data_IF_561275182270
#
_entry.id   IF_561275182270
#
_cell.length_a   1.000
_cell.length_b   1.000
_cell.length_c   1.000
_cell.angle_alpha   90.00
_cell.angle_beta   90.00
_cell.angle_gamma   90.00
#
_symmetry.space_group_name_H-M   'P 1'
#
loop_
_entity.id
_entity.type
_entity.pdbx_description
1 polymer ?
#
# COMPACT_ATOMS: atom_id res chain seq x y z
N UNK A 1 69.34 8.60 5.00
CA UNK A 1 69.73 9.28 6.31
C UNK A 1 69.18 10.76 6.46
N UNK A 2 68.11 10.70 7.51
CA UNK A 2 68.37 11.71 8.25
C UNK A 2 67.71 13.26 7.89
N UNK A 3 66.35 13.72 7.71
CA UNK A 3 65.48 14.08 8.33
C UNK A 3 66.12 15.80 7.97
N UNK A 4 65.22 16.77 7.68
CA UNK A 4 64.77 18.23 8.72
C UNK A 4 63.62 18.37 8.90
N UNK A 5 63.46 18.32 9.92
CA UNK A 5 62.02 18.91 10.95
C UNK A 5 62.37 20.83 10.11
N UNK A 6 60.98 20.97 9.84
CA UNK A 6 60.52 22.77 10.62
C UNK A 6 58.94 22.99 10.35
N UNK A 7 58.14 23.21 11.64
CA UNK A 7 56.94 23.55 11.29
C UNK A 7 56.57 25.10 10.83
N UNK A 8 55.54 25.31 10.21
CA UNK A 8 54.44 26.52 10.64
C UNK A 8 52.88 26.28 10.75
N UNK A 9 52.48 26.75 11.79
CA UNK A 9 51.45 27.41 12.00
C UNK A 9 49.91 27.14 11.69
N UNK A 10 48.77 26.18 12.71
CA UNK A 10 47.77 27.14 12.86
C UNK A 10 47.16 27.71 12.03
N UNK A 11 45.77 27.38 12.05
CA UNK A 11 44.31 27.67 12.25
C UNK A 11 43.04 26.60 12.26
N UNK A 12 42.53 26.90 12.98
CA UNK A 12 41.39 26.31 13.35
C UNK A 12 40.46 26.35 12.81
N UNK A 13 39.38 25.55 12.24
CA UNK A 13 38.06 25.66 11.53
C UNK A 13 37.01 24.38 11.84
N UNK A 14 36.61 24.46 12.84
CA UNK A 14 35.18 24.79 13.53
C UNK A 14 34.60 23.37 12.98
N UNK A 15 33.31 22.62 14.14
CA UNK A 15 32.05 21.99 13.31
C UNK A 15 31.58 21.84 12.64
N UNK A 16 31.48 20.72 11.84
CA UNK A 16 30.34 19.87 11.29
C UNK A 16 29.96 19.18 12.30
N UNK A 17 28.55 19.76 12.43
CA UNK A 17 27.49 19.08 13.90
C UNK A 17 27.32 17.76 13.34
N UNK A 18 26.79 16.69 14.35
CA UNK A 18 26.56 15.61 14.23
C UNK A 18 25.21 15.65 13.71
N UNK A 19 24.61 14.60 12.50
CA UNK A 19 23.61 15.01 12.53
C UNK A 19 23.30 13.10 12.82
N UNK A 20 22.76 13.13 14.16
CA UNK A 20 22.42 12.00 14.30
C UNK A 20 21.23 11.23 13.72
N UNK A 21 21.29 10.04 13.08
CA UNK A 21 20.74 8.96 12.07
C UNK A 21 19.34 8.79 13.02
N UNK A 22 19.17 9.99 13.30
CA UNK A 22 17.43 9.24 13.78
C UNK A 22 16.61 8.73 12.34
N UNK A 23 16.81 7.33 12.45
CA UNK A 23 16.58 6.25 11.47
C UNK A 23 14.76 6.70 11.78
N UNK A 24 14.02 7.66 10.91
CA UNK A 24 12.65 7.50 10.90
C UNK A 24 12.42 6.71 10.51
N UNK A 25 11.52 5.71 11.32
CA UNK A 25 10.55 4.82 10.42
C UNK A 25 9.94 5.68 9.66
N UNK A 26 9.60 5.30 8.53
CA UNK A 26 8.78 6.10 7.92
C UNK A 26 7.74 4.69 7.55
N UNK A 27 6.64 5.69 8.14
CA UNK A 27 5.13 5.29 8.80
C UNK A 27 4.75 4.88 7.02
N UNK A 28 4.75 3.54 6.55
CA UNK A 28 3.89 4.03 5.52
C UNK A 28 2.05 4.13 5.71
N UNK A 29 2.39 5.03 6.14
CA UNK A 29 0.73 5.74 6.29
C UNK A 29 0.62 7.41 5.94
N UNK A 30 0.92 7.64 4.35
CA UNK A 30 0.79 8.98 3.68
C UNK A 30 1.19 8.42 2.66
N UNK A 31 0.22 8.67 1.35
CA UNK A 31 -0.61 9.51 0.84
C UNK A 31 -1.69 8.84 -0.09
N UNK A 32 -2.52 8.59 0.01
CA UNK A 32 -3.75 8.62 -0.96
C UNK A 32 -4.71 9.89 -0.18
N UNK A 33 -3.68 10.82 -1.46
CA UNK A 33 -4.63 12.27 -1.37
C UNK A 33 -5.95 12.27 -2.20
N UNK A 34 -6.94 11.98 -1.31
CA UNK A 34 -8.26 11.92 -1.70
C UNK A 34 -8.99 13.51 -2.18
N UNK A 35 -8.87 13.30 -3.19
CA UNK A 35 -9.21 15.24 -3.87
C UNK A 35 -10.60 15.09 -3.12
N UNK A 36 -11.23 16.11 -2.01
CA UNK A 36 -12.02 16.92 -1.63
C UNK A 36 -13.50 16.50 -1.87
N UNK A 37 -13.50 14.86 -1.51
CA UNK A 37 -14.77 14.88 -0.96
C UNK A 37 -15.34 15.60 0.27
N UNK A 38 -15.79 16.33 0.53
CA UNK A 38 -16.47 16.88 1.22
C UNK A 38 -16.47 15.94 3.02
N UNK A 39 -16.34 16.37 4.35
CA UNK A 39 -16.29 15.95 5.03
C UNK A 39 -17.94 15.19 5.54
N UNK A 40 -17.98 14.25 5.32
CA UNK A 40 -19.32 13.40 5.29
C UNK A 40 -19.08 12.19 5.81
N UNK A 41 -19.55 11.71 7.09
CA UNK A 41 -18.80 10.09 7.40
C UNK A 41 -18.33 9.53 6.86
N UNK A 42 -16.94 9.31 6.92
CA UNK A 42 -16.14 8.25 6.99
C UNK A 42 -16.47 7.01 7.98
N UNK A 43 -18.01 7.13 7.80
CA UNK A 43 -18.38 5.88 8.73
C UNK A 43 -18.73 4.34 7.81
N UNK A 44 -18.29 4.70 6.47
CA UNK A 44 -18.69 3.65 5.81
C UNK A 44 -17.26 2.58 6.06
N UNK A 45 -17.90 1.49 5.68
CA UNK A 45 -16.65 0.62 6.43
C UNK A 45 -16.09 0.18 4.85
N UNK A 46 -15.09 -0.10 4.21
CA UNK A 46 -13.91 -0.54 2.97
C UNK A 46 -13.16 -1.35 3.12
N UNK A 47 -12.99 -2.04 2.21
CA UNK A 47 -11.42 -2.76 1.68
C UNK A 47 -10.42 -1.75 1.35
N UNK A 48 -9.10 -2.13 1.71
CA UNK A 48 -7.84 -1.50 1.06
C UNK A 48 -7.25 -2.73 0.84
N UNK A 49 -6.63 -2.90 -0.26
CA UNK A 49 -5.56 -3.61 -0.54
C UNK A 49 -4.64 -3.90 -1.49
N UNK A 50 -3.54 -4.52 -1.68
CA UNK A 50 -2.47 -4.36 -2.68
C UNK A 50 -2.43 -6.48 -3.17
N UNK A 51 -2.28 -6.11 -4.43
CA UNK A 51 -2.57 -6.92 -5.45
C UNK A 51 -0.51 -7.59 -6.17
N UNK A 52 0.16 -8.30 -5.34
CA UNK A 52 1.25 -9.05 -5.98
C UNK A 52 1.14 -10.04 -6.37
N UNK A 53 2.58 -10.24 -7.75
CA UNK A 53 2.86 -11.81 -7.41
C UNK A 53 3.93 -12.28 -6.83
N UNK A 54 3.94 -13.94 -6.66
CA UNK A 54 5.40 -14.16 -6.10
C UNK A 54 6.59 -13.70 -5.93
N UNK A 55 6.67 -12.80 -7.24
CA UNK A 55 8.14 -12.10 -7.48
C UNK A 55 7.77 -10.86 -6.84
N UNK A 56 7.01 -10.73 -6.39
CA UNK A 56 6.36 -9.16 -5.47
C UNK A 56 6.53 -7.99 -6.40
N UNK A 57 6.08 -8.34 -7.71
CA UNK A 57 5.81 -7.61 -8.83
C UNK A 57 4.19 -6.75 -8.50
N UNK A 58 4.03 -5.55 -8.94
CA UNK A 58 2.54 -5.59 -8.46
C UNK A 58 1.98 -6.07 -9.99
N UNK A 59 0.52 -6.43 -9.58
CA UNK A 59 -0.61 -6.75 -10.46
C UNK A 59 -1.28 -5.55 -10.98
N UNK A 60 -1.13 -5.46 -11.85
CA UNK A 60 -1.88 -3.98 -12.91
C UNK A 60 -1.82 -4.11 -14.24
N UNK A 61 -3.01 -4.33 -15.10
CA UNK A 61 -4.47 -3.64 -14.38
C UNK A 61 -5.08 -5.06 -13.78
N UNK A 62 -5.38 -5.25 -12.42
CA UNK A 62 -6.69 -6.29 -12.25
C UNK A 62 -7.71 -5.47 -12.06
N UNK A 63 -8.35 -6.30 -12.20
CA UNK A 63 -10.27 -6.40 -12.20
C UNK A 63 -10.84 -6.69 -11.12
N UNK A 64 -10.86 -5.96 -9.66
CA UNK A 64 -11.70 -6.61 -8.08
C UNK A 64 -12.79 -5.96 -8.59
N UNK A 65 -13.37 -7.30 -7.82
CA UNK A 65 -15.52 -7.75 -7.62
C UNK A 65 -15.32 -8.02 -6.51
N UNK A 66 -16.44 -7.14 -5.92
CA UNK A 66 -16.88 -7.51 -4.53
C UNK A 66 -18.30 -7.91 -4.60
N UNK A 67 -18.57 -9.08 -4.06
CA UNK A 67 -19.76 -9.84 -3.76
C UNK A 67 -20.09 -10.05 -2.40
N UNK A 68 -20.89 -9.44 -1.70
CA UNK A 68 -21.72 -9.91 -0.34
C UNK A 68 -22.23 -11.38 -0.33
N UNK A 69 -21.35 -12.11 1.32
CA UNK A 69 -22.14 -13.41 1.38
C UNK A 69 -23.54 -13.72 0.96
N UNK A 70 -23.46 -14.83 0.34
CA UNK A 70 -24.65 -15.36 -0.36
C UNK A 70 -25.39 -14.80 -1.70
N UNK A 71 -25.07 -13.52 -2.15
CA UNK A 71 -25.65 -13.06 -3.02
C UNK A 71 -24.57 -13.53 -4.38
N UNK A 72 -25.01 -13.44 -5.53
CA UNK A 72 -23.72 -13.60 -6.93
C UNK A 72 -24.10 -12.64 -7.62
N UNK A 73 -24.71 -11.87 -7.19
CA UNK A 73 -24.92 -10.04 -7.98
C UNK A 73 -23.37 -9.61 -7.41
N UNK A 74 -22.52 -8.50 -8.00
CA UNK A 74 -21.63 -7.58 -7.79
C UNK A 74 -21.89 -6.24 -7.05
N UNK A 75 -21.40 -6.20 -5.87
CA UNK A 75 -21.91 -4.95 -5.12
C UNK A 75 -21.18 -3.52 -5.96
N UNK A 76 -19.89 -3.69 -5.83
CA UNK A 76 -19.24 -2.70 -6.55
C UNK A 76 -17.78 -3.74 -7.26
N UNK A 77 -17.01 -2.88 -7.73
CA UNK A 77 -15.89 -3.19 -8.65
C UNK A 77 -14.96 -1.86 -8.80
N UNK A 78 -13.80 -2.26 -8.63
CA UNK A 78 -12.64 -1.29 -8.92
C UNK A 78 -11.44 -2.11 -9.84
N UNK A 79 -10.72 -1.38 -10.07
CA UNK A 79 -9.27 -1.53 -11.01
C UNK A 79 -8.01 -1.31 -10.07
N UNK A 80 -6.92 -2.25 -9.90
CA UNK A 80 -5.73 -1.77 -9.27
C UNK A 80 -4.77 -0.46 -10.08
N UNK A 81 -4.20 0.10 -9.55
CA UNK A 81 -3.29 1.01 -10.16
C UNK A 81 -1.95 0.58 -10.22
N UNK A 82 -1.35 1.05 -10.94
CA UNK A 82 0.01 0.80 -11.19
C UNK A 82 1.14 0.52 -10.13
N UNK A 83 0.24 0.61 -9.04
CA UNK A 83 1.06 0.09 -8.13
C UNK A 83 0.46 -1.35 -7.34
N UNK A 84 -0.75 -1.65 -8.55
CA UNK A 84 -1.22 -2.72 -7.62
C UNK A 84 -1.98 -2.49 -5.94
N UNK A 85 -2.53 -1.77 -5.90
CA UNK A 85 -3.23 -1.01 -4.82
C UNK A 85 -4.61 -0.73 -5.22
N UNK A 86 -5.74 -0.92 -4.47
CA UNK A 86 -6.98 -1.06 -4.87
C UNK A 86 -7.81 -0.44 -3.47
N UNK A 87 -9.36 0.03 -3.74
CA UNK A 87 -10.11 0.66 -2.93
C UNK A 87 -11.52 0.18 -3.03
N UNK A 88 -12.00 -0.36 -2.30
CA UNK A 88 -13.47 -0.86 -2.47
C UNK A 88 -14.94 -0.57 -1.13
N UNK A 89 -15.16 0.27 -1.38
CA UNK A 89 -16.28 0.65 -0.79
C UNK A 89 -17.14 -0.47 -0.41
N UNK A 90 -17.34 -1.07 0.73
CA UNK A 90 -18.39 -2.03 1.00
C UNK A 90 -20.20 -1.48 1.22
N UNK A 91 -20.14 -0.23 1.72
CA UNK A 91 -21.62 0.12 1.83
C UNK A 91 -22.02 0.04 3.79
N UNK A 92 -21.93 -1.50 3.93
CA UNK A 92 -21.96 -1.81 5.25
C UNK A 92 -20.90 -2.53 5.84
N UNK A 93 -20.85 -2.71 7.14
CA UNK A 93 -20.57 -4.18 7.63
C UNK A 93 -20.93 -5.65 7.04
N UNK A 94 -20.27 -6.60 7.03
CA UNK A 94 -20.39 -7.95 6.97
C UNK A 94 -19.78 -8.86 6.40
N UNK A 95 -19.87 -10.10 5.79
CA UNK A 95 -19.46 -10.92 5.17
C UNK A 95 -19.20 -10.97 3.63
N UNK A 96 -18.39 -10.62 3.11
CA UNK A 96 -17.67 -10.37 1.31
C UNK A 96 -16.86 -11.15 1.04
N UNK A 97 -17.21 -11.47 -0.47
CA UNK A 97 -16.22 -12.16 -0.91
C UNK A 97 -15.57 -11.66 -2.06
N UNK A 98 -14.41 -11.45 -2.25
CA UNK A 98 -13.63 -10.61 -3.73
C UNK A 98 -12.82 -11.62 -4.84
N UNK A 99 -12.89 -10.94 -5.68
CA UNK A 99 -12.58 -12.08 -6.94
C UNK A 99 -11.60 -11.31 -7.25
N UNK A 100 -10.64 -11.59 -8.21
CA UNK A 100 -9.71 -10.85 -8.77
C UNK A 100 -9.56 -11.38 -10.06
N UNK A 101 -9.16 -10.70 -11.42
CA UNK A 101 -9.36 -10.93 -12.23
C UNK A 101 -8.52 -10.42 -13.11
N UNK A 102 -7.73 -10.63 -14.26
CA UNK A 102 -7.10 -10.33 -15.35
C UNK A 102 -7.04 -10.45 -16.48
N UNK A 103 -7.04 -10.02 -17.39
CA UNK A 103 -7.07 -10.62 -19.00
C UNK A 103 -8.33 -11.36 -19.01
N UNK A 104 -9.82 -11.20 -18.06
CA UNK A 104 -10.78 -12.01 -18.10
C UNK A 104 -11.00 -13.49 -17.48
N UNK A 105 -9.37 -13.76 -16.94
CA UNK A 105 -9.52 -14.99 -16.48
C UNK A 105 -9.04 -14.43 -14.75
N UNK A 106 -9.77 -15.51 -13.57
CA UNK A 106 -9.99 -15.33 -12.71
C UNK A 106 -8.54 -15.95 -11.86
N UNK A 107 -7.88 -14.82 -11.84
CA UNK A 107 -6.59 -15.17 -10.77
C UNK A 107 -7.05 -15.43 -9.23
N UNK A 108 -7.44 -15.06 -8.56
CA UNK A 108 -7.64 -15.26 -7.07
C UNK A 108 -9.41 -15.04 -6.39
N UNK A 109 -9.84 -15.88 -5.58
CA UNK A 109 -11.06 -15.30 -4.65
C UNK A 109 -11.34 -15.57 -3.19
N UNK A 110 -11.61 -14.89 -2.71
CA UNK A 110 -11.58 -14.89 -1.28
C UNK A 110 -12.41 -16.07 -0.91
N UNK A 111 -12.15 -16.68 0.26
CA UNK A 111 -13.26 -17.50 1.40
C UNK A 111 -13.99 -16.96 1.82
N UNK A 112 -13.79 -15.14 1.68
CA UNK A 112 -14.91 -14.46 2.88
C UNK A 112 -13.76 -13.45 3.39
N UNK A 113 -13.97 -12.22 3.77
CA UNK A 113 -13.43 -11.31 4.31
C UNK A 113 -14.56 -10.34 5.32
N UNK A 114 -14.25 -10.51 6.23
CA UNK A 114 -15.45 -10.00 7.74
C UNK A 114 -14.79 -8.77 7.52
N UNK A 115 -15.62 -7.62 7.22
CA UNK A 115 -15.92 -6.37 7.02
C UNK A 115 -16.54 -5.53 7.91
N UNK A 116 -16.04 -4.93 9.35
CA UNK A 116 -16.77 -4.40 10.04
C UNK A 116 -16.49 -2.69 10.02
N UNK A 117 -15.68 -2.01 9.94
CA UNK A 117 -14.74 -0.73 9.36
C UNK A 117 -14.26 -0.68 8.74
N UNK A 118 -13.03 -0.43 8.61
CA UNK A 118 -11.59 -0.92 7.76
C UNK A 118 -10.64 -1.78 7.60
N UNK A 119 -11.03 -2.98 6.26
CA UNK A 119 -9.84 -3.93 6.35
C UNK A 119 -8.94 -3.74 5.61
N UNK A 120 -7.55 -4.12 6.10
CA UNK A 120 -6.40 -3.63 5.17
C UNK A 120 -6.14 -5.53 4.38
N UNK A 121 -5.99 -5.77 2.94
CA UNK A 121 -6.52 -7.10 2.31
C UNK A 121 -5.00 -7.25 1.47
N UNK A 122 -3.62 -7.79 1.92
CA UNK A 122 -2.79 -8.26 0.76
C UNK A 122 -2.76 -9.44 0.06
N UNK A 123 -2.89 -9.47 -1.06
CA UNK A 123 -3.25 -10.63 -2.12
C UNK A 123 -1.53 -10.89 -2.95
N UNK A 124 -0.89 -12.21 -2.57
CA UNK A 124 -0.51 -12.53 -3.68
C UNK A 124 -0.85 -13.36 -4.41
N UNK A 125 -0.63 -13.42 -5.30
CA UNK A 125 -1.52 -14.36 -6.70
C UNK A 125 0.12 -15.00 -7.28
N UNK A 126 -0.06 -16.37 -8.38
CA UNK A 126 1.16 -16.37 -9.10
C UNK A 126 1.12 -15.88 -10.26
N UNK A 127 2.50 -16.06 -10.10
CA UNK A 127 3.26 -15.29 -11.71
C UNK A 127 2.29 -15.32 -12.89
N UNK A 128 1.25 -14.82 -13.52
CA UNK A 128 1.26 -14.60 -14.98
C UNK A 128 2.39 -14.70 -15.71
#
# INVERSE_FOLDING_TARGET
>A
MNSPFLRLCSFALILSAGLSSCQKEKNLAAEWDTTEKKEGDLDEPFILGYIHDEESAPVYPAFVVLVAQGSTVPLDSTETDDEGNFLLPTGSSGFFYMRIYQENELLYSTEGVNVTDSVFFPVTIPSV
#
